data_IF_240963849932
#
_entry.id   IF_240963849932
#
_cell.length_a   1.000
_cell.length_b   1.000
_cell.length_c   1.000
_cell.angle_alpha   90.00
_cell.angle_beta   90.00
_cell.angle_gamma   90.00
#
_symmetry.space_group_name_H-M   'P 1'
#
loop_
_entity.id
_entity.type
_entity.pdbx_description
1 polymer ?
#
# COMPACT_ATOMS: atom_id res chain seq x y z
N UNK A 1 25.22 -5.68 -4.77
CA UNK A 1 24.94 -5.13 -3.79
C UNK A 1 23.93 -3.66 -3.86
N UNK A 2 23.42 -2.97 -4.39
CA UNK A 2 21.97 -2.59 -4.24
C UNK A 2 20.79 -3.01 -4.27
N UNK A 3 20.88 -4.12 -4.98
CA UNK A 3 19.14 -5.44 -4.51
C UNK A 3 18.93 -5.36 -3.24
N UNK A 4 19.74 -5.17 -2.02
CA UNK A 4 19.74 -5.60 -0.84
C UNK A 4 19.62 -4.40 -0.12
N UNK A 5 19.60 -3.26 -0.27
CA UNK A 5 19.15 -1.93 -0.18
C UNK A 5 18.16 -2.12 0.88
N UNK A 6 17.68 -1.55 2.24
CA UNK A 6 16.04 -0.99 2.27
C UNK A 6 15.74 0.11 1.70
N UNK A 7 16.16 0.73 0.77
CA UNK A 7 16.23 1.87 0.39
C UNK A 7 15.74 1.91 -1.48
N UNK A 8 15.95 2.67 -2.11
CA UNK A 8 15.50 2.42 -3.35
C UNK A 8 14.38 1.46 -3.83
N UNK A 9 14.52 0.85 -5.53
CA UNK A 9 13.74 0.01 -5.97
C UNK A 9 13.89 -1.52 -5.71
N UNK A 10 13.88 -1.93 -4.35
CA UNK A 10 15.03 -3.55 -4.28
C UNK A 10 13.39 -3.99 -3.95
N UNK A 11 13.65 -5.55 -3.62
CA UNK A 11 12.91 -6.35 -3.33
C UNK A 11 12.41 -5.98 -1.38
N UNK A 12 13.90 -5.90 -1.01
CA UNK A 12 13.38 -5.96 0.71
C UNK A 12 12.78 -4.68 1.39
N UNK A 13 12.92 -3.08 0.48
CA UNK A 13 11.96 -2.22 0.41
C UNK A 13 10.32 -2.64 0.55
N UNK A 14 10.01 -3.11 -0.96
CA UNK A 14 8.58 -3.70 -0.95
C UNK A 14 7.73 -4.79 -0.01
N UNK A 15 8.92 -5.71 0.65
CA UNK A 15 8.71 -6.58 1.78
C UNK A 15 8.50 -5.78 3.26
N UNK A 16 9.14 -4.71 3.65
CA UNK A 16 9.57 -3.84 4.39
C UNK A 16 7.89 -3.51 4.39
N UNK A 17 7.42 -2.58 3.10
CA UNK A 17 6.37 -2.02 3.43
C UNK A 17 5.42 -2.55 3.76
N UNK A 18 5.05 -4.40 2.91
CA UNK A 18 4.01 -5.12 3.25
C UNK A 18 4.08 -5.72 5.36
N UNK A 19 4.72 -5.44 5.55
CA UNK A 19 5.06 -5.99 6.74
C UNK A 19 4.79 -4.61 7.88
N UNK A 20 4.95 -3.44 7.25
CA UNK A 20 4.85 -2.10 7.77
C UNK A 20 3.13 -1.99 7.57
N UNK A 21 2.62 -2.09 6.51
CA UNK A 21 1.19 -1.59 6.50
C UNK A 21 0.36 -3.08 7.32
N UNK A 22 0.75 -4.43 7.14
CA UNK A 22 0.29 -5.71 7.92
C UNK A 22 0.30 -4.78 9.66
N UNK A 23 1.90 -4.53 10.46
CA UNK A 23 1.38 -4.14 11.52
C UNK A 23 1.03 -2.95 11.77
N UNK A 24 0.71 -1.58 10.72
CA UNK A 24 -0.05 -0.56 11.02
C UNK A 24 -1.81 -1.39 11.55
N UNK A 25 -2.09 -2.14 10.25
CA UNK A 25 -3.85 -2.88 10.63
C UNK A 25 -3.95 -4.04 12.06
N UNK A 26 -3.08 -4.37 12.03
CA UNK A 26 -3.13 -5.29 13.25
C UNK A 26 -3.05 -4.32 14.74
N UNK A 27 -2.33 -2.87 14.39
CA UNK A 27 -2.66 -2.18 16.24
C UNK A 27 -3.69 -1.28 15.89
N UNK A 28 -4.33 -1.14 14.92
CA UNK A 28 -5.80 -0.56 14.66
C UNK A 28 -6.36 -0.55 16.18
N UNK A 29 -6.83 0.47 16.69
CA UNK A 29 -7.32 0.77 17.76
C UNK A 29 -8.79 0.14 17.31
N UNK A 30 -9.65 -0.35 18.80
CA UNK A 30 -11.20 -0.69 18.25
C UNK A 30 -11.79 -0.01 18.56
N UNK A 31 -11.53 1.74 18.63
CA UNK A 31 -12.43 2.57 18.16
C UNK A 31 -12.23 2.74 16.73
N UNK A 32 -11.41 2.50 16.00
CA UNK A 32 -11.03 2.77 14.56
C UNK A 32 -12.00 1.23 13.98
N UNK A 33 -11.67 -0.02 14.28
CA UNK A 33 -12.17 -1.11 13.79
C UNK A 33 -13.98 -0.94 13.53
N UNK A 34 -14.05 -0.53 15.11
CA UNK A 34 -16.11 -0.27 15.11
C UNK A 34 -16.30 0.98 14.16
N UNK A 35 -15.48 2.03 13.57
CA UNK A 35 -16.15 2.96 13.23
C UNK A 35 -16.62 3.22 12.05
N UNK A 36 -17.27 3.67 10.70
CA UNK A 36 -17.89 3.67 9.57
C UNK A 36 -17.34 3.94 8.93
N UNK A 37 -16.55 3.24 7.69
CA UNK A 37 -15.34 3.99 6.62
C UNK A 37 -16.99 4.57 5.49
N UNK A 38 -16.26 5.99 5.53
CA UNK A 38 -16.37 7.02 4.93
C UNK A 38 -15.54 7.52 4.29
N UNK A 39 -15.01 7.16 3.02
CA UNK A 39 -14.63 7.22 1.65
C UNK A 39 -14.64 9.01 0.80
N UNK A 40 -15.64 9.67 1.57
CA UNK A 40 -15.77 11.22 1.28
C UNK A 40 -14.91 11.97 1.93
N UNK A 41 -15.01 11.25 3.39
CA UNK A 41 -13.98 11.71 4.37
C UNK A 41 -12.31 12.17 3.91
N UNK A 42 -12.30 11.34 2.25
CA UNK A 42 -10.38 11.59 1.83
C UNK A 42 -10.77 12.12 1.29
N UNK A 43 -10.36 13.81 1.47
CA UNK A 43 -9.76 15.06 0.63
C UNK A 43 -8.55 15.06 0.49
N UNK A 44 -7.97 14.86 0.86
CA UNK A 44 -6.36 14.73 0.56
C UNK A 44 -5.57 14.33 -1.19
N UNK A 45 -4.81 15.32 -1.52
CA UNK A 45 -3.84 15.01 -2.75
C UNK A 45 -3.31 13.41 -2.61
N UNK A 46 -2.68 13.56 -1.71
CA UNK A 46 -2.20 11.82 -1.70
C UNK A 46 -2.75 10.46 -1.44
N UNK A 47 -3.97 10.98 -0.64
CA UNK A 47 -5.23 9.83 -0.67
C UNK A 47 -6.03 9.46 -1.93
N UNK A 48 -5.94 10.61 -3.29
CA UNK A 48 -6.25 10.77 -4.47
C UNK A 48 -5.03 10.19 -5.23
N UNK A 49 -4.09 10.25 -5.00
CA UNK A 49 -3.05 10.10 -5.65
C UNK A 49 -2.82 8.57 -5.81
N UNK A 50 -2.92 8.37 -4.05
CA UNK A 50 -3.09 6.48 -3.82
C UNK A 50 -3.61 5.38 -4.42
N UNK A 51 -5.28 6.23 -4.49
CA UNK A 51 -6.16 5.77 -4.84
C UNK A 51 -6.43 5.46 -6.48
N UNK A 52 -5.99 6.46 -6.98
CA UNK A 52 -5.22 6.02 -8.88
C UNK A 52 -4.71 4.92 -8.95
N UNK A 53 -3.75 5.26 -8.01
CA UNK A 53 -2.62 4.43 -8.40
C UNK A 53 -3.05 2.75 -7.93
N UNK A 54 -3.97 2.61 -7.07
CA UNK A 54 -4.16 1.25 -6.74
C UNK A 54 -5.27 0.89 -8.33
N UNK A 55 -6.07 1.71 -8.11
CA UNK A 55 -7.08 1.38 -9.70
C UNK A 55 -6.65 1.16 -10.88
N UNK A 56 -5.20 1.72 -11.01
CA UNK A 56 -4.12 1.11 -12.13
C UNK A 56 -3.96 0.40 -12.50
N UNK A 57 -3.82 -0.71 -11.05
CA UNK A 57 -2.87 -2.14 -10.70
C UNK A 57 -3.55 -3.28 -11.62
N UNK A 58 -5.06 -3.39 -11.93
CA UNK A 58 -5.42 -4.42 -12.87
C UNK A 58 -4.95 -4.05 -14.54
N UNK A 59 -4.83 -2.61 -14.85
CA UNK A 59 -4.22 -1.98 -16.21
C UNK A 59 -2.65 -2.42 -16.18
N UNK A 60 -1.79 -2.08 -15.53
CA UNK A 60 -0.51 -2.55 -15.00
C UNK A 60 -0.17 -4.36 -15.36
N UNK A 61 -0.90 -4.82 -14.80
CA UNK A 61 -1.11 -6.78 -14.62
C UNK A 61 -1.31 -6.68 -16.38
N UNK A 62 -2.20 -6.73 -16.85
CA UNK A 62 -3.07 -7.16 -18.17
C UNK A 62 -1.20 -5.97 -18.99
N UNK A 63 -1.09 -5.23 -19.02
CA UNK A 63 0.11 -4.60 -19.41
C UNK A 63 1.57 -5.51 -19.34
N UNK A 64 1.62 -6.02 -18.03
CA UNK A 64 2.75 -6.71 -17.80
C UNK A 64 2.61 -8.37 -18.31
N UNK A 65 0.89 -8.44 -18.74
CA UNK A 65 0.87 -9.76 -19.05
C UNK A 65 1.30 -9.49 -20.83
N UNK A 66 0.77 -8.67 -21.97
CA UNK A 66 0.76 -8.59 -22.71
C UNK A 66 1.75 -8.39 -23.49
N UNK A 67 2.87 -7.99 -22.69
CA UNK A 67 4.49 -7.46 -23.14
C UNK A 67 5.19 -8.47 -22.27
N UNK A 68 4.65 -9.57 -22.00
CA UNK A 68 5.22 -10.76 -21.62
C UNK A 68 6.82 -9.93 -20.44
N UNK A 69 6.50 -8.75 -19.82
CA UNK A 69 7.57 -8.15 -18.75
C UNK A 69 7.34 -7.95 -17.37
N UNK A 70 7.99 -8.74 -16.37
CA UNK A 70 6.97 -8.17 -15.06
C UNK A 70 8.09 -7.19 -14.55
N UNK A 71 8.84 -6.63 -15.12
CA UNK A 71 9.63 -5.17 -14.51
C UNK A 71 8.81 -4.16 -14.78
N UNK A 72 7.56 -3.99 -15.47
CA UNK A 72 6.36 -3.31 -15.17
C UNK A 72 5.52 -3.51 -14.25
N UNK A 73 5.55 -4.91 -13.68
CA UNK A 73 4.22 -5.14 -12.60
C UNK A 73 5.63 -4.57 -11.35
N UNK A 74 6.65 -4.98 -10.85
CA UNK A 74 7.26 -4.85 -9.78
C UNK A 74 7.76 -3.13 -9.90
N UNK A 75 7.67 -2.41 -10.66
CA UNK A 75 7.62 -1.04 -11.07
C UNK A 75 6.24 -0.23 -9.99
N UNK A 76 5.13 -0.93 -10.90
CA UNK A 76 3.98 -0.35 -10.08
C UNK A 76 3.70 -0.10 -8.82
N UNK A 77 4.95 -1.60 -7.99
CA UNK A 77 4.31 -2.14 -6.64
C UNK A 77 5.19 -1.20 -5.99
N UNK A 78 6.61 -0.73 -6.64
CA UNK A 78 7.44 0.38 -6.04
C UNK A 78 6.90 1.82 -5.97
N UNK A 79 6.03 2.35 -6.99
CA UNK A 79 5.51 3.42 -7.37
C UNK A 79 4.36 3.99 -5.93
N UNK A 80 3.35 2.80 -5.82
CA UNK A 80 2.73 2.43 -4.91
C UNK A 80 3.35 2.63 -3.21
N UNK A 81 4.09 1.69 -3.01
CA UNK A 81 4.67 1.84 -2.08
C UNK A 81 5.15 2.69 -1.36
N UNK A 82 5.96 3.38 -2.53
CA UNK A 82 6.44 4.35 -2.38
C UNK A 82 5.70 6.17 -2.12
N UNK A 83 4.73 5.87 -3.13
CA UNK A 83 3.85 6.91 -2.16
C UNK A 83 3.05 6.75 -0.72
N UNK A 84 2.56 5.36 -0.85
CA UNK A 84 2.19 4.98 0.56
C UNK A 84 3.38 5.21 1.96
N UNK A 85 4.51 4.95 2.01
CA UNK A 85 5.15 5.38 2.62
C UNK A 85 5.40 6.94 2.66
N UNK A 86 5.19 7.57 1.98
CA UNK A 86 4.98 9.30 1.87
C UNK A 86 4.07 9.36 2.58
N UNK A 87 2.93 9.25 2.15
CA UNK A 87 1.57 9.15 2.67
C UNK A 87 1.47 9.10 4.60
N UNK A 88 2.04 8.08 4.40
CA UNK A 88 2.14 7.27 5.82
C UNK A 88 3.26 8.15 6.91
N UNK A 89 3.90 8.09 6.53
CA UNK A 89 4.86 9.86 7.42
C UNK A 89 4.26 11.13 7.50
N UNK A 90 3.66 11.59 6.45
CA UNK A 90 3.08 12.96 6.70
C UNK A 90 1.65 12.90 7.12
N UNK A 91 0.73 12.27 7.03
CA UNK A 91 -0.70 11.96 7.71
C UNK A 91 -1.01 10.77 8.43
N UNK A 92 -1.73 11.69 9.62
CA UNK A 92 -2.22 10.67 10.90
C UNK A 92 -3.12 9.20 9.89
N UNK A 93 -2.97 8.25 10.11
CA UNK A 93 -3.62 7.40 9.81
C UNK A 93 -4.84 6.74 11.14
N UNK A 94 -4.18 6.14 11.93
CA UNK A 94 -4.49 5.36 12.93
C UNK A 94 -5.17 6.60 14.42
N UNK A 95 -4.07 7.79 13.81
CA UNK A 95 -4.26 8.86 15.49
C UNK A 95 -5.27 10.07 14.44
N UNK A 96 -5.92 9.74 13.15
CA UNK A 96 -6.59 10.79 12.36
C UNK A 96 -7.83 11.65 13.82
N UNK A 97 -8.19 13.22 13.37
CA UNK A 97 -9.19 13.70 13.72
C UNK A 97 -10.39 12.99 14.58
N UNK A 98 -11.11 11.95 13.36
CA UNK A 98 -11.78 11.20 14.50
C UNK A 98 -12.14 9.91 13.57
N UNK A 99 -12.91 9.02 14.17
CA UNK A 99 -13.04 7.57 14.21
C UNK A 99 -12.83 7.11 12.98
N UNK A 100 -13.91 8.14 12.28
CA UNK A 100 -14.21 7.52 10.64
C UNK A 100 -12.97 7.94 9.99
N UNK A 101 -12.58 9.19 10.02
CA UNK A 101 -11.38 9.66 8.54
C UNK A 101 -10.58 8.02 9.21
N UNK A 102 -10.20 8.19 10.85
CA UNK A 102 -9.25 7.28 10.89
C UNK A 102 -9.64 5.53 9.98
N UNK A 103 -10.52 5.63 10.25
CA UNK A 103 -11.33 3.89 9.91
C UNK A 103 -11.06 3.96 7.91
N UNK A 104 -11.53 5.47 7.49
CA UNK A 104 -11.34 5.42 6.12
C UNK A 104 -10.08 5.35 5.31
N UNK A 105 -9.05 5.90 6.56
CA UNK A 105 -7.71 6.29 5.87
C UNK A 105 -7.09 4.74 6.27
N UNK A 106 -7.59 3.70 7.50
CA UNK A 106 -7.00 2.65 7.32
C UNK A 106 -7.57 1.26 6.29
N UNK A 107 -8.83 1.88 5.89
CA UNK A 107 -9.11 1.01 4.84
C UNK A 107 -8.48 1.14 3.31
N UNK A 108 -7.98 2.57 2.98
CA UNK A 108 -7.07 3.36 1.91
C UNK A 108 -5.99 2.24 2.48
N UNK A 109 -4.92 2.09 3.39
CA UNK A 109 -4.13 1.64 3.46
C UNK A 109 -4.46 0.03 3.63
N UNK A 110 -5.50 -0.68 3.98
CA UNK A 110 -5.55 -2.00 3.59
C UNK A 110 -5.72 -2.16 2.11
N UNK A 111 -5.78 -1.85 1.40
CA UNK A 111 -6.22 -1.97 -0.13
C UNK A 111 -5.03 -1.79 -0.53
N UNK A 112 -3.93 -0.90 -0.16
CA UNK A 112 -2.80 -0.75 -0.57
C UNK A 112 -1.89 -2.51 -0.16
N UNK A 113 -2.32 -2.86 1.08
CA UNK A 113 -1.89 -4.01 1.45
C UNK A 113 -2.15 -5.37 0.50
N UNK A 114 -3.59 -5.02 0.49
CA UNK A 114 -4.27 -5.84 -0.59
C UNK A 114 -3.32 -6.02 -2.01
N UNK A 115 -3.09 -4.66 -2.17
CA UNK A 115 -2.63 -4.38 -4.08
C UNK A 115 -1.33 -4.95 -4.11
N UNK A 116 -0.46 -4.47 -2.98
CA UNK A 116 0.95 -5.25 -2.54
C UNK A 116 1.00 -6.56 -2.78
N UNK A 117 0.43 -6.95 -1.41
CA UNK A 117 0.28 -8.79 -1.75
C UNK A 117 -0.17 -9.45 -2.87
N UNK A 118 -1.02 -8.93 -3.73
CA UNK A 118 -1.36 -9.23 -4.86
C UNK A 118 -0.21 -9.59 -6.20
N UNK A 119 0.55 -8.24 -6.48
CA UNK A 119 1.77 -8.07 -6.93
C UNK A 119 2.88 -9.08 -6.92
N UNK A 120 3.33 -9.42 -5.50
CA UNK A 120 4.19 -10.32 -5.18
C UNK A 120 3.49 -11.68 -5.17
N UNK A 121 2.35 -12.27 -5.13
CA UNK A 121 1.79 -13.55 -5.60
C UNK A 121 2.25 -13.52 -7.17
N UNK A 122 1.51 -12.50 -8.05
CA UNK A 122 2.18 -12.78 -9.55
C UNK A 122 3.34 -12.65 -10.14
N UNK A 123 4.09 -11.57 -8.89
CA UNK A 123 5.45 -12.47 -9.63
C UNK A 123 6.41 -13.33 -8.87
N UNK A 124 5.18 -14.33 -8.18
CA UNK A 124 6.04 -15.63 -7.30
C UNK A 124 6.90 -14.92 -6.42
N UNK A 125 6.64 -14.23 -5.56
CA UNK A 125 7.53 -13.87 -4.43
C UNK A 125 7.01 -13.58 -3.24
N UNK A 126 7.46 -14.73 -2.05
CA UNK A 126 7.04 -14.99 -0.74
C UNK A 126 6.49 -13.48 -0.11
N UNK A 127 6.10 -13.45 0.66
CA UNK A 127 6.53 -11.97 1.38
C UNK A 127 5.79 -12.40 3.11
N UNK A 128 6.24 -11.46 3.90
CA UNK A 128 6.50 -11.32 5.20
C UNK A 128 5.49 -10.70 5.90
N UNK A 129 4.63 -10.69 7.24
CA UNK A 129 3.24 -9.75 7.81
C UNK A 129 4.54 -9.07 9.02
N UNK A 130 5.46 -9.31 9.37
CA UNK A 130 6.32 -8.95 10.56
C UNK A 130 7.69 -9.10 9.90
N UNK A 131 8.57 -8.11 10.17
CA UNK A 131 10.08 -8.09 10.12
C UNK A 131 10.58 -7.33 11.20
#
# INVERSE_FOLDING_TARGET
>A
EESLAFNGNTGPYLQYMVARVSGLIAKAPEAVRSAAVNPALLDRRDEWDLTRLISEFPELVSRAAEKLDPSILAAGLYEIAREFSRYYHDVPIAKAENPELAASRMALAGAVLTTLKSGFRLLNIPYIESM
#
